data_IF_693467178125
#
_entry.id   IF_693467178125
#
_cell.length_a   1.000
_cell.length_b   1.000
_cell.length_c   1.000
_cell.angle_alpha   90.00
_cell.angle_beta   90.00
_cell.angle_gamma   90.00
#
_symmetry.space_group_name_H-M   'P 1'
#
loop_
_entity.id
_entity.type
_entity.pdbx_description
1 polymer ?
#
# COMPACT_ATOMS: atom_id res chain seq x y z
N UNK A 1 19.55 -40.88 68.25
CA UNK A 1 20.42 -41.13 67.35
C UNK A 1 19.29 -42.17 66.06
N UNK A 2 18.42 -41.67 65.15
CA UNK A 2 17.93 -42.77 63.93
C UNK A 2 18.12 -41.09 63.15
N UNK A 3 18.88 -41.78 62.02
CA UNK A 3 19.10 -40.84 60.67
C UNK A 3 17.92 -41.26 59.75
N UNK A 4 17.47 -40.48 59.01
CA UNK A 4 16.58 -40.19 57.90
C UNK A 4 16.54 -39.71 56.90
N UNK A 5 17.68 -39.42 56.02
CA UNK A 5 17.90 -39.20 54.71
C UNK A 5 16.46 -39.23 54.23
N UNK A 6 15.73 -38.22 53.74
CA UNK A 6 14.67 -38.42 52.33
C UNK A 6 15.22 -37.04 50.97
N UNK A 7 15.62 -37.85 50.33
CA UNK A 7 16.03 -37.08 49.08
C UNK A 7 15.00 -35.80 48.42
N UNK A 8 15.47 -34.80 48.39
CA UNK A 8 14.20 -33.74 47.72
C UNK A 8 14.19 -34.03 45.97
N UNK A 9 13.72 -34.66 45.44
CA UNK A 9 13.68 -35.03 44.38
C UNK A 9 12.89 -34.31 43.66
N UNK A 10 13.80 -33.11 42.59
CA UNK A 10 13.44 -32.12 41.76
C UNK A 10 12.70 -32.76 40.63
N UNK A 11 11.11 -32.64 40.74
CA UNK A 11 10.25 -33.10 39.63
C UNK A 11 10.47 -32.16 39.05
N UNK A 12 10.90 -32.44 37.65
CA UNK A 12 10.97 -31.54 36.56
C UNK A 12 9.21 -31.48 36.21
N UNK A 13 8.81 -30.34 36.20
CA UNK A 13 7.61 -29.89 35.87
C UNK A 13 7.19 -29.76 34.39
N UNK A 14 6.53 -30.95 34.04
CA UNK A 14 6.52 -31.25 32.68
C UNK A 14 5.72 -30.32 31.96
N UNK A 15 6.69 -29.83 30.85
CA UNK A 15 5.88 -29.29 29.90
C UNK A 15 5.56 -29.80 28.81
N UNK A 16 4.32 -30.60 28.93
CA UNK A 16 3.89 -31.27 28.01
C UNK A 16 2.86 -30.46 27.88
N UNK A 17 1.92 -29.66 28.28
CA UNK A 17 1.11 -28.86 28.25
C UNK A 17 1.55 -27.64 27.81
N UNK A 18 1.49 -27.11 26.71
CA UNK A 18 1.37 -26.20 25.82
C UNK A 18 1.53 -26.65 24.21
N UNK A 19 2.02 -27.74 23.53
CA UNK A 19 2.38 -27.98 22.06
C UNK A 19 0.72 -27.60 21.53
N UNK A 20 -0.40 -28.17 22.24
CA UNK A 20 -1.96 -28.31 21.74
C UNK A 20 -2.25 -26.96 21.58
N UNK A 21 -2.25 -26.10 22.51
CA UNK A 21 -2.63 -24.83 22.76
C UNK A 21 -1.98 -23.49 21.64
N UNK A 22 -0.49 -23.91 21.63
CA UNK A 22 -0.13 -23.15 20.08
C UNK A 22 -0.61 -23.70 18.91
N UNK A 23 -0.77 -24.91 18.54
CA UNK A 23 -1.00 -25.37 17.37
C UNK A 23 -2.49 -24.86 17.13
N UNK A 24 -3.37 -24.76 18.04
CA UNK A 24 -4.35 -23.73 18.01
C UNK A 24 -4.51 -22.70 17.91
N UNK A 25 -3.74 -21.87 18.25
CA UNK A 25 -3.62 -20.67 17.83
C UNK A 25 -2.92 -20.15 16.64
N UNK A 26 -2.20 -20.81 16.16
CA UNK A 26 -1.11 -21.17 14.77
C UNK A 26 -2.70 -21.44 13.40
N UNK A 27 -3.38 -22.16 14.37
CA UNK A 27 -4.99 -22.21 12.81
C UNK A 27 -5.92 -20.99 13.22
N UNK A 28 -5.37 -19.50 12.45
CA UNK A 28 -6.18 -19.31 12.48
C UNK A 28 -6.40 -19.77 11.22
N UNK A 29 -7.54 -20.32 10.08
CA UNK A 29 -7.96 -20.65 9.55
C UNK A 29 -8.30 -19.14 8.62
N UNK A 30 -7.80 -18.32 8.10
CA UNK A 30 -8.23 -17.55 7.06
C UNK A 30 -9.31 -17.71 5.98
N UNK A 31 -10.41 -17.46 5.85
CA UNK A 31 -10.92 -17.86 4.55
C UNK A 31 -10.36 -17.84 3.16
N UNK A 32 -10.99 -19.81 3.17
CA UNK A 32 -10.12 -20.26 2.02
C UNK A 32 -10.99 -19.24 0.89
N UNK A 33 -10.03 -18.30 0.59
CA UNK A 33 -9.87 -17.78 -1.49
C UNK A 33 -10.56 -18.72 -2.22
N UNK A 34 -12.02 -18.14 -2.52
CA UNK A 34 -12.75 -18.63 -3.67
C UNK A 34 -11.89 -19.32 -4.62
N UNK A 35 -11.69 -20.09 -5.19
CA UNK A 35 -11.46 -20.37 -6.81
C UNK A 35 -11.85 -19.12 -7.76
N UNK A 36 -10.80 -18.47 -8.36
CA UNK A 36 -11.17 -17.24 -8.95
C UNK A 36 -12.53 -18.05 -10.84
N UNK A 37 -12.15 -19.22 -10.30
CA UNK A 37 -13.30 -19.90 -11.81
C UNK A 37 -14.87 -19.31 -11.41
N UNK A 38 -15.50 -18.98 -10.19
CA UNK A 38 -16.45 -18.36 -9.65
C UNK A 38 -16.75 -16.81 -10.60
N UNK A 39 -15.72 -16.15 -11.19
CA UNK A 39 -15.87 -14.69 -11.64
C UNK A 39 -15.20 -14.66 -12.88
N UNK A 40 -15.11 -16.16 -13.65
CA UNK A 40 -14.44 -15.90 -15.23
C UNK A 40 -15.53 -15.61 -16.34
N UNK A 41 -16.80 -14.89 -15.95
CA UNK A 41 -17.66 -14.58 -16.98
C UNK A 41 -17.73 -12.75 -16.88
N UNK A 42 -17.29 -12.15 -16.49
CA UNK A 42 -17.61 -10.17 -16.73
C UNK A 42 -16.22 -9.56 -16.33
N UNK A 43 -15.36 -9.85 -16.87
CA UNK A 43 -14.27 -9.34 -17.54
C UNK A 43 -14.86 -8.66 -18.82
N UNK A 44 -15.74 -7.53 -18.95
CA UNK A 44 -16.06 -6.40 -19.71
C UNK A 44 -14.78 -5.56 -20.31
N UNK A 45 -13.72 -6.52 -21.20
CA UNK A 45 -12.18 -5.47 -21.83
C UNK A 45 -13.03 -4.47 -22.88
N UNK A 46 -13.50 -3.86 -21.85
CA UNK A 46 -13.86 -2.31 -22.18
C UNK A 46 -12.41 -1.51 -23.12
N UNK A 47 -12.35 -1.48 -24.07
CA UNK A 47 -11.59 -1.39 -25.14
C UNK A 47 -11.11 0.68 -24.98
N UNK A 48 -10.21 1.17 -24.15
CA UNK A 48 -9.98 2.31 -23.87
C UNK A 48 -10.16 3.35 -25.17
N UNK A 49 -11.26 3.81 -25.13
CA UNK A 49 -11.57 4.77 -26.20
C UNK A 49 -10.24 6.05 -26.54
N UNK A 50 -9.71 6.36 -27.18
CA UNK A 50 -8.91 7.15 -27.87
C UNK A 50 -9.55 8.45 -28.18
N UNK A 51 -9.64 9.45 -27.32
CA UNK A 51 -10.20 10.41 -28.13
C UNK A 51 -9.54 11.74 -29.13
N UNK A 52 -9.48 11.95 -30.03
CA UNK A 52 -8.23 12.90 -30.82
C UNK A 52 -8.42 13.99 -29.98
N UNK A 53 -6.97 14.33 -29.75
CA UNK A 53 -6.43 15.55 -29.33
C UNK A 53 -6.52 16.77 -30.23
N UNK A 54 -7.09 18.15 -30.23
CA UNK A 54 -6.90 19.36 -30.75
C UNK A 54 -5.39 20.23 -30.92
N UNK A 55 -5.38 20.28 -32.28
CA UNK A 55 -4.08 20.94 -32.19
C UNK A 55 -4.13 21.97 -32.61
N UNK A 56 -5.72 23.00 -32.63
CA UNK A 56 -5.56 24.26 -32.59
C UNK A 56 -4.68 24.97 -31.37
N UNK A 57 -4.15 26.18 -31.80
CA UNK A 57 -3.65 26.62 -30.53
C UNK A 57 -4.47 27.97 -29.85
N UNK A 58 -5.07 28.64 -30.97
CA UNK A 58 -6.61 29.04 -30.57
C UNK A 58 -7.39 28.63 -29.33
N UNK A 59 -7.83 27.40 -29.92
CA UNK A 59 -8.54 26.68 -29.26
C UNK A 59 -8.20 26.05 -27.52
N UNK A 60 -6.83 25.65 -27.69
CA UNK A 60 -5.87 25.50 -26.60
C UNK A 60 -5.93 26.48 -25.36
N UNK A 61 -5.54 27.37 -26.12
CA UNK A 61 -5.16 29.08 -25.08
C UNK A 61 -6.70 28.99 -23.95
N UNK A 62 -7.97 29.03 -25.13
CA UNK A 62 -9.04 29.74 -24.80
C UNK A 62 -9.81 28.73 -24.19
N UNK A 63 -9.49 27.76 -24.09
CA UNK A 63 -10.33 26.41 -23.17
C UNK A 63 -9.50 25.38 -22.65
N UNK A 64 -9.99 24.75 -22.05
CA UNK A 64 -9.52 23.21 -21.12
C UNK A 64 -10.07 22.58 -21.95
N UNK A 65 -9.45 22.11 -22.98
CA UNK A 65 -9.96 20.73 -24.12
C UNK A 65 -9.62 19.42 -23.35
N UNK A 66 -10.51 18.64 -23.27
CA UNK A 66 -10.96 17.63 -22.27
C UNK A 66 -11.46 17.70 -20.92
N UNK A 67 -12.28 18.87 -20.39
CA UNK A 67 -12.97 19.10 -19.47
C UNK A 67 -14.24 18.10 -20.22
N UNK A 68 -14.86 18.04 -21.26
CA UNK A 68 -16.02 17.84 -21.01
C UNK A 68 -16.48 16.08 -21.03
N UNK A 69 -16.71 15.26 -20.32
CA UNK A 69 -16.77 13.82 -20.54
C UNK A 69 -18.25 13.52 -21.51
N UNK A 70 -19.09 14.60 -21.12
CA UNK A 70 -20.61 14.03 -22.09
C UNK A 70 -20.27 13.76 -23.33
N UNK A 71 -21.20 13.32 -23.86
CA UNK A 71 -21.40 13.30 -25.63
C UNK A 71 -22.00 14.88 -25.92
N UNK A 72 -22.77 15.62 -25.58
CA UNK A 72 -23.18 17.17 -25.66
C UNK A 72 -22.51 17.73 -24.54
N UNK A 73 -22.13 19.17 -24.81
CA UNK A 73 -21.46 20.09 -24.15
C UNK A 73 -20.35 20.52 -25.39
N UNK A 74 -19.71 21.98 -24.64
CA UNK A 74 -19.18 22.29 -24.81
C UNK A 74 -18.13 22.76 -23.30
N UNK A 75 -16.47 22.79 -24.20
CA UNK A 75 -15.53 22.69 -23.12
C UNK A 75 -15.32 24.34 -22.24
N UNK A 76 -14.86 24.13 -21.01
CA UNK A 76 -14.96 24.77 -20.30
C UNK A 76 -13.77 26.44 -20.47
N UNK A 77 -14.48 27.25 -20.39
CA UNK A 77 -13.93 28.50 -21.10
C UNK A 77 -13.00 29.60 -20.56
N UNK A 78 -11.64 29.47 -20.29
CA UNK A 78 -10.82 29.69 -19.57
C UNK A 78 -10.72 31.80 -19.06
N UNK A 79 -11.38 31.62 -17.81
CA UNK A 79 -11.09 33.57 -17.14
C UNK A 79 -9.88 33.86 -17.37
N UNK A 80 -9.58 35.29 -17.30
CA UNK A 80 -8.70 36.49 -16.58
C UNK A 80 -8.97 35.53 -14.97
N UNK A 81 -7.03 36.16 -15.52
CA UNK A 81 -6.41 35.40 -14.11
C UNK A 81 -7.10 35.74 -12.76
N UNK A 82 -7.58 37.31 -12.26
CA UNK A 82 -8.39 37.83 -11.77
C UNK A 82 -9.80 37.21 -11.23
N UNK A 83 -10.38 35.97 -12.09
CA UNK A 83 -11.43 35.27 -11.51
C UNK A 83 -11.03 34.45 -10.46
N UNK A 84 -9.65 34.01 -10.63
CA UNK A 84 -9.35 33.14 -9.92
C UNK A 84 -8.69 33.17 -8.84
N UNK A 85 -8.71 32.50 -7.17
CA UNK A 85 -7.91 32.99 -6.04
C UNK A 85 -6.88 33.33 -6.27
N UNK A 86 -6.41 33.69 -5.37
CA UNK A 86 -4.84 34.12 -5.55
C UNK A 86 -4.02 32.78 -5.03
N UNK A 87 -4.25 32.04 -4.03
CA UNK A 87 -3.87 30.58 -3.55
C UNK A 87 -3.59 30.11 -4.57
N UNK A 88 -4.07 30.09 -6.33
CA UNK A 88 -3.43 29.20 -7.35
C UNK A 88 -2.25 29.44 -7.78
N UNK A 89 -1.83 30.66 -7.91
CA UNK A 89 -0.60 31.47 -8.01
C UNK A 89 0.66 31.47 -7.20
N UNK A 90 0.28 30.71 -5.73
CA UNK A 90 1.39 30.49 -4.75
C UNK A 90 2.01 29.05 -4.51
N UNK A 91 1.01 28.02 -5.62
CA UNK A 91 1.23 26.59 -5.62
C UNK A 91 2.64 26.25 -6.04
N UNK A 92 3.24 25.22 -5.69
CA UNK A 92 5.10 25.13 -5.76
C UNK A 92 4.70 23.89 -6.86
N UNK A 93 5.22 24.71 -8.35
CA UNK A 93 5.50 23.87 -9.66
C UNK A 93 5.87 22.68 -9.59
N UNK A 94 7.58 23.03 -8.64
CA UNK A 94 8.98 22.20 -8.68
C UNK A 94 9.00 21.27 -7.91
N UNK A 95 7.84 20.71 -7.49
CA UNK A 95 7.35 19.31 -7.16
C UNK A 95 7.75 19.72 -5.49
N UNK A 96 7.80 18.72 -4.48
CA UNK A 96 7.83 18.28 -2.78
C UNK A 96 9.39 19.20 -2.62
N UNK A 97 9.28 20.06 -1.64
CA UNK A 97 10.61 20.79 -1.43
C UNK A 97 11.86 19.53 -0.91
N UNK A 98 13.16 19.84 -0.84
CA UNK A 98 13.89 18.62 -0.24
C UNK A 98 13.46 18.90 1.21
N UNK A 99 14.09 17.84 2.05
CA UNK A 99 13.73 17.92 3.79
C UNK A 99 14.65 19.13 4.52
N UNK A 100 15.74 19.50 3.54
CA UNK A 100 16.64 20.24 4.36
C UNK A 100 16.00 22.17 4.24
N UNK A 101 15.40 22.55 3.45
CA UNK A 101 14.71 23.71 3.24
C UNK A 101 13.23 23.58 3.95
N UNK A 102 12.91 22.81 4.14
CA UNK A 102 11.10 22.26 5.03
C UNK A 102 11.46 22.45 6.81
N UNK A 103 10.58 23.10 7.44
CA UNK A 103 10.69 23.66 8.63
C UNK A 103 10.23 22.53 9.34
N UNK A 104 11.27 22.10 10.21
CA UNK A 104 10.80 21.08 11.19
C UNK A 104 9.25 21.16 12.56
N UNK A 105 8.73 22.52 12.59
CA UNK A 105 7.56 22.93 12.92
C UNK A 105 6.11 22.56 12.53
N UNK A 106 6.83 22.08 10.88
CA UNK A 106 5.41 21.97 10.18
C UNK A 106 5.14 20.43 10.76
N UNK A 107 3.64 19.98 9.62
CA UNK A 107 3.70 18.63 9.96
C UNK A 107 4.22 18.14 8.53
N UNK A 108 4.29 19.02 7.48
CA UNK A 108 4.49 18.50 6.40
C UNK A 108 6.09 17.99 5.89
N UNK A 109 7.20 18.51 7.16
CA UNK A 109 8.54 17.75 7.38
C UNK A 109 8.55 16.37 7.62
N UNK A 110 7.44 16.44 8.70
CA UNK A 110 7.30 14.94 9.26
C UNK A 110 7.14 13.69 8.32
N UNK A 111 5.83 14.28 7.38
CA UNK A 111 5.15 13.41 6.71
C UNK A 111 5.95 13.07 5.70
N UNK A 112 6.94 14.17 5.39
CA UNK A 112 8.22 13.72 4.44
C UNK A 112 9.23 12.88 4.74
N UNK A 113 9.59 12.95 6.07
CA UNK A 113 10.60 12.53 6.67
C UNK A 113 10.20 10.85 6.76
N UNK A 114 8.80 10.75 7.32
CA UNK A 114 8.01 9.53 7.44
C UNK A 114 8.26 8.25 5.85
N UNK A 115 7.70 9.16 4.97
CA UNK A 115 7.80 8.38 3.73
C UNK A 115 9.39 8.21 3.47
N UNK A 116 10.20 8.82 3.66
CA UNK A 116 11.98 8.72 3.30
C UNK A 116 12.17 7.41 4.23
N UNK A 117 11.53 7.54 5.53
CA UNK A 117 12.18 6.28 6.28
C UNK A 117 11.27 5.17 5.83
N UNK A 118 10.14 4.46 5.31
CA UNK A 118 9.32 3.59 4.30
C UNK A 118 9.90 2.99 3.38
N UNK A 119 10.50 4.17 2.30
CA UNK A 119 11.33 3.43 1.35
C UNK A 119 12.59 3.31 1.80
N UNK A 120 12.89 3.32 2.20
CA UNK A 120 14.61 3.05 3.57
C UNK A 120 14.42 2.12 4.18
N UNK A 121 13.45 1.54 4.81
CA UNK A 121 13.17 0.02 5.23
C UNK A 121 12.57 -0.84 3.85
N UNK A 122 11.71 -0.54 3.06
CA UNK A 122 11.75 -1.36 1.70
C UNK A 122 12.80 -1.85 0.90
N UNK A 123 13.60 -0.81 0.46
CA UNK A 123 15.03 -1.24 0.48
C UNK A 123 16.16 -1.97 1.18
N UNK A 124 15.41 -1.61 2.40
CA UNK A 124 16.59 -2.68 3.28
C UNK A 124 16.07 -4.03 3.12
N UNK A 125 14.11 -3.84 3.09
CA UNK A 125 13.60 -5.51 3.37
C UNK A 125 14.07 -6.07 1.74
N UNK A 126 13.92 -5.04 0.59
CA UNK A 126 14.26 -5.94 -0.84
C UNK A 126 15.43 -6.63 -1.02
N UNK A 127 16.45 -6.02 -0.44
CA UNK A 127 17.82 -6.63 0.19
C UNK A 127 18.05 -7.76 0.45
N UNK A 128 18.19 -8.34 1.66
CA UNK A 128 18.05 -8.99 2.43
C UNK A 128 16.92 -9.82 1.87
N UNK A 129 17.52 -11.13 1.66
CA UNK A 129 16.54 -12.43 1.67
C UNK A 129 15.84 -12.57 2.36
N UNK A 130 14.30 -12.52 2.02
CA UNK A 130 12.71 -12.85 2.94
C UNK A 130 13.40 -14.53 2.90
N UNK A 131 13.70 -14.88 3.66
CA UNK A 131 13.39 -16.17 4.67
C UNK A 131 11.91 -16.76 4.10
N UNK A 132 11.44 -17.10 2.89
CA UNK A 132 9.96 -17.93 3.08
C UNK A 132 9.88 -19.23 3.82
N UNK A 133 9.06 -19.26 4.83
CA UNK A 133 9.01 -20.59 5.32
C UNK A 133 8.25 -21.63 4.09
N UNK A 134 9.27 -21.98 3.28
CA UNK A 134 9.24 -23.23 2.30
C UNK A 134 8.05 -24.18 2.60
N UNK A 135 6.58 -23.76 3.49
CA UNK A 135 6.17 -24.80 3.64
C UNK A 135 5.04 -25.09 3.15
N UNK A 136 4.46 -24.16 1.77
CA UNK A 136 3.55 -23.59 0.78
C UNK A 136 4.20 -24.11 -0.59
N UNK A 137 5.35 -24.87 -0.95
CA UNK A 137 6.10 -25.67 -1.70
C UNK A 137 5.35 -26.73 -2.29
N UNK A 138 5.57 -27.66 -1.05
CA UNK A 138 5.21 -29.08 -1.26
C UNK A 138 3.66 -29.18 -1.40
N UNK A 139 2.92 -28.61 -0.99
CA UNK A 139 1.32 -29.26 -1.42
C UNK A 139 1.33 -29.09 -2.75
N UNK A 140 1.92 -28.08 -3.78
CA UNK A 140 1.54 -27.83 -4.54
C UNK A 140 2.08 -29.37 -5.59
N UNK A 141 2.77 -29.85 -5.24
CA UNK A 141 3.70 -30.83 -6.19
C UNK A 141 3.13 -32.29 -5.60
N UNK A 142 1.83 -32.75 -5.01
CA UNK A 142 1.42 -33.86 -4.53
C UNK A 142 -0.34 -33.97 -4.81
N UNK A 143 -0.19 -33.07 -6.20
CA UNK A 143 -1.68 -33.16 -6.85
C UNK A 143 -1.52 -33.34 -8.84
#
# INVERSE_FOLDING_TARGET
MTVCMLSRTLQRIDCSFSRNVLQWLSTRTYAKKASAAAAAGLSIQTKKKKLPVETDPEKLVRFCCGSNILTEGQDVELGPDDAYPSWLWDLPLNGPPPLSEMDPNTTEYWESLHRRALLHQNRCSARHPRFGCASTRRKKLQK
#
